data_IF_277965154393
#
_entry.id   IF_277965154393
#
_cell.length_a   1.000
_cell.length_b   1.000
_cell.length_c   1.000
_cell.angle_alpha   90.00
_cell.angle_beta   90.00
_cell.angle_gamma   90.00
#
_symmetry.space_group_name_H-M   'P 1'
#
loop_
_entity.id
_entity.type
_entity.pdbx_description
1 polymer ?
#
# COMPACT_ATOMS: atom_id res chain seq x y z
N UNK A 1 8.81 -8.75 8.19
CA UNK A 1 8.21 -7.12 8.15
C UNK A 1 8.14 -6.43 6.68
N UNK A 2 6.62 -6.02 6.12
CA UNK A 2 6.34 -5.37 5.19
C UNK A 2 5.92 -4.07 4.95
N UNK A 3 6.86 -3.14 4.46
CA UNK A 3 6.87 -1.82 4.43
C UNK A 3 5.03 -1.70 3.98
N UNK A 4 4.49 -0.38 4.36
CA UNK A 4 3.21 -0.14 3.66
C UNK A 4 3.02 1.33 3.92
N UNK A 5 3.33 1.92 2.66
CA UNK A 5 3.08 3.13 2.13
C UNK A 5 1.90 3.59 2.26
N UNK A 6 1.62 4.84 2.70
CA UNK A 6 -0.04 4.71 2.37
C UNK A 6 -0.87 6.41 3.07
N UNK A 7 -1.40 6.84 3.52
CA UNK A 7 -2.06 7.70 4.21
C UNK A 7 -3.34 7.49 4.31
N UNK A 8 -3.37 8.57 5.96
CA UNK A 8 -5.05 7.95 6.60
C UNK A 8 -5.86 8.65 5.88
N UNK A 9 -5.53 9.57 4.12
CA UNK A 9 -6.93 10.57 3.90
C UNK A 9 -7.13 10.16 2.80
N UNK A 10 -6.35 8.69 2.33
CA UNK A 10 -6.93 7.44 1.37
C UNK A 10 -7.20 6.27 1.95
N UNK A 11 -8.57 6.12 1.23
CA UNK A 11 -10.08 5.33 1.41
C UNK A 11 -9.17 4.05 1.34
N UNK A 12 -8.61 3.48 0.52
CA UNK A 12 -7.85 1.84 0.09
C UNK A 12 -6.80 1.91 1.27
N UNK A 13 -6.52 2.87 1.62
CA UNK A 13 -5.01 2.57 2.91
C UNK A 13 -6.22 2.71 4.15
N UNK A 14 -6.90 3.23 4.47
CA UNK A 14 -7.85 2.84 5.74
C UNK A 14 -8.79 1.61 5.39
N UNK A 15 -8.81 1.27 4.51
CA UNK A 15 -9.51 -0.31 4.64
C UNK A 15 -8.74 -1.36 5.00
N UNK A 16 -6.84 -1.00 4.01
CA UNK A 16 -5.73 -1.76 4.08
C UNK A 16 -5.48 -2.36 6.06
N UNK A 17 -5.74 -0.54 6.73
CA UNK A 17 -5.28 -0.83 8.24
C UNK A 17 -6.37 -1.83 8.50
N UNK A 18 -7.28 -1.98 8.30
CA UNK A 18 -9.20 -1.99 8.56
C UNK A 18 -8.57 -3.47 8.72
N UNK A 19 -8.29 -3.89 7.72
CA UNK A 19 -8.12 -5.57 6.92
C UNK A 19 -6.80 -6.08 8.17
N UNK A 20 -5.85 -5.23 8.37
CA UNK A 20 -4.87 -6.09 8.58
C UNK A 20 -5.12 -5.97 10.61
N UNK A 21 -5.60 -5.16 11.02
CA UNK A 21 -6.28 -5.52 12.18
C UNK A 21 -7.17 -6.26 12.71
N UNK A 22 -8.28 -6.43 11.45
CA UNK A 22 -9.33 -7.71 12.03
C UNK A 22 -8.28 -8.78 11.59
N UNK A 23 -7.45 -9.13 11.32
CA UNK A 23 -6.74 -10.11 10.68
C UNK A 23 -5.83 -10.63 11.57
N UNK A 24 -5.37 -9.58 12.45
CA UNK A 24 -4.38 -9.62 13.65
C UNK A 24 -2.90 -9.33 12.94
N UNK A 25 -2.75 -9.10 11.62
CA UNK A 25 -1.26 -8.83 10.88
C UNK A 25 -0.75 -7.35 11.01
N UNK A 26 -1.08 -6.64 12.31
CA UNK A 26 -0.68 -5.64 12.32
C UNK A 26 1.06 -5.73 12.36
N UNK A 27 1.29 -6.88 13.23
CA UNK A 27 3.19 -7.08 13.81
C UNK A 27 3.87 -7.49 12.54
N UNK A 28 2.89 -7.28 11.05
CA UNK A 28 3.22 -8.27 9.92
C UNK A 28 3.62 -6.99 8.67
N UNK A 29 3.32 -6.06 9.61
CA UNK A 29 3.18 -4.80 8.35
C UNK A 29 3.85 -3.22 9.35
N UNK A 30 4.65 -2.38 8.76
CA UNK A 30 5.24 -1.83 9.26
C UNK A 30 4.42 -0.17 8.46
N UNK A 31 3.49 0.32 8.67
CA UNK A 31 3.24 1.29 7.95
C UNK A 31 3.31 2.46 7.99
N UNK A 32 3.84 3.06 7.15
CA UNK A 32 4.23 4.28 7.18
C UNK A 32 3.93 5.33 6.45
N UNK A 33 3.28 6.11 6.98
CA UNK A 33 2.19 7.09 6.54
C UNK A 33 3.13 8.48 5.40
N UNK A 34 3.11 8.62 4.21
CA UNK A 34 3.47 9.70 3.60
C UNK A 34 3.35 11.23 3.60
N UNK A 35 2.10 11.21 4.33
CA UNK A 35 1.52 12.77 4.54
C UNK A 35 2.32 12.89 6.10
N UNK A 36 2.74 12.45 6.96
CA UNK A 36 3.49 12.63 7.91
C UNK A 36 4.52 13.98 7.54
N UNK A 37 5.15 13.88 6.70
CA UNK A 37 6.52 14.79 7.25
C UNK A 37 7.05 14.68 6.43
N UNK A 38 8.03 15.38 5.69
CA UNK A 38 8.74 15.43 3.87
C UNK A 38 9.86 14.62 3.82
N UNK A 39 9.96 13.25 4.65
CA UNK A 39 11.25 12.64 4.58
C UNK A 39 10.44 10.98 3.92
N UNK A 40 9.45 10.85 5.18
CA UNK A 40 8.48 9.82 4.65
C UNK A 40 7.99 9.98 3.21
N UNK A 41 7.49 11.14 2.61
CA UNK A 41 7.14 11.90 1.53
C UNK A 41 8.27 11.78 0.47
N UNK A 42 9.43 12.03 0.59
CA UNK A 42 10.81 11.74 0.00
C UNK A 42 11.29 10.11 -0.42
N UNK A 43 11.03 9.60 0.57
CA UNK A 43 11.35 7.98 0.49
C UNK A 43 9.83 7.60 -0.39
N UNK A 44 8.91 7.75 0.12
CA UNK A 44 7.63 7.50 -1.13
C UNK A 44 7.59 7.65 -2.75
N UNK A 45 8.19 8.96 -3.07
CA UNK A 45 8.31 9.48 -4.28
C UNK A 45 9.66 8.84 -4.98
N UNK A 46 10.87 8.39 -4.40
CA UNK A 46 11.84 7.95 -4.72
C UNK A 46 11.19 6.46 -5.20
N UNK A 47 10.89 5.48 -4.11
CA UNK A 47 10.01 4.37 -4.86
C UNK A 47 8.97 4.58 -6.00
N UNK A 48 8.30 5.82 -5.85
CA UNK A 48 7.06 5.35 -6.74
C UNK A 48 7.86 6.39 -8.07
N UNK A 49 9.30 6.84 -8.00
CA UNK A 49 9.45 7.50 -9.70
C UNK A 49 10.46 5.90 -10.48
N UNK A 50 10.90 5.39 -9.14
CA UNK A 50 11.87 4.22 -9.62
C UNK A 50 11.02 2.83 -9.96
N UNK A 51 10.43 2.46 -9.55
CA UNK A 51 9.80 0.93 -9.56
C UNK A 51 8.97 0.74 -10.39
N UNK A 52 8.89 -0.14 -11.23
CA UNK A 52 8.39 -0.39 -11.93
C UNK A 52 6.94 -0.83 -11.83
N UNK A 53 6.46 -0.89 -10.99
CA UNK A 53 5.15 -1.50 -10.13
C UNK A 53 4.38 -0.29 -10.18
N UNK A 54 4.82 1.28 -10.28
CA UNK A 54 4.12 2.25 -10.30
C UNK A 54 4.18 2.70 -11.55
N UNK A 55 4.42 2.27 -12.92
CA UNK A 55 4.64 2.74 -14.49
C UNK A 55 2.48 2.97 -14.45
N UNK A 56 1.59 1.78 -14.75
CA UNK A 56 0.00 2.12 -14.01
C UNK A 56 -0.21 3.60 -13.57
N UNK A 57 0.35 3.92 -12.42
CA UNK A 57 0.28 4.82 -11.19
C UNK A 57 0.62 6.11 -11.84
N UNK A 58 1.43 6.00 -12.65
CA UNK A 58 2.29 7.51 -13.31
C UNK A 58 1.95 7.95 -14.61
N UNK A 59 1.28 6.89 -15.38
CA UNK A 59 0.57 6.71 -16.55
C UNK A 59 -1.04 7.77 -16.55
N UNK A 60 -1.24 6.90 -15.26
CA UNK A 60 -2.79 7.61 -14.79
C UNK A 60 -4.01 7.24 -16.15
N UNK A 61 -4.90 7.80 -15.71
CA UNK A 61 -5.99 8.00 -16.10
C UNK A 61 -6.37 9.67 -16.67
N UNK A 62 -7.56 9.67 -17.73
CA UNK A 62 -7.68 11.24 -18.00
C UNK A 62 -6.98 12.14 -18.03
N UNK A 63 -5.48 12.12 -18.34
CA UNK A 63 -4.73 13.35 -18.19
C UNK A 63 -3.96 13.76 -16.27
N UNK A 64 -4.58 12.27 -15.75
CA UNK A 64 -4.24 12.55 -13.98
C UNK A 64 -3.74 10.99 -13.91
N UNK A 65 -2.45 11.47 -13.19
CA UNK A 65 -1.70 10.14 -12.68
C UNK A 65 -2.22 9.76 -10.97
N UNK A 66 -2.17 8.77 -10.81
CA UNK A 66 -2.63 7.90 -9.32
C UNK A 66 -1.49 8.00 -8.14
N UNK A 67 -1.97 8.54 -7.26
CA UNK A 67 -0.87 8.55 -6.31
C UNK A 67 0.25 7.08 -5.96
N UNK A 68 -0.88 6.17 -6.02
CA UNK A 68 -0.13 4.49 -6.05
C UNK A 68 0.01 3.94 -4.41
N UNK A 69 -1.00 4.50 -3.75
CA UNK A 69 -1.27 3.96 -2.60
C UNK A 69 -2.22 3.07 -2.48
N UNK A 70 -2.67 2.09 -1.76
CA UNK A 70 -1.56 1.24 -0.74
C UNK A 70 -0.15 0.86 -1.76
N UNK A 71 1.12 1.32 -1.10
CA UNK A 71 2.06 0.28 -1.68
C UNK A 71 3.04 -0.74 -0.31
N UNK A 72 3.11 -1.44 -1.41
CA UNK A 72 3.95 -2.38 -0.15
C UNK A 72 5.16 -3.16 -0.92
N UNK A 73 6.22 -3.58 -0.33
CA UNK A 73 7.52 -3.40 0.20
C UNK A 73 7.79 -4.76 0.77
N UNK A 74 8.46 -5.92 -0.02
CA UNK A 74 8.70 -7.08 0.73
C UNK A 74 10.15 -7.12 1.52
N UNK A 75 10.47 -7.66 2.50
CA UNK A 75 11.91 -8.05 2.59
C UNK A 75 12.74 -8.38 1.45
N UNK A 76 12.65 -9.03 0.61
CA UNK A 76 13.16 -9.20 -0.69
C UNK A 76 13.18 -7.72 -1.78
N UNK A 77 12.51 -6.44 -1.17
CA UNK A 77 12.39 -5.22 -1.58
C UNK A 77 11.79 -5.47 -3.24
N UNK A 78 11.17 -6.66 -3.39
CA UNK A 78 9.48 -6.67 -3.93
C UNK A 78 8.33 -5.62 -3.63
N UNK A 79 8.13 -4.80 -5.08
CA UNK A 79 6.82 -3.89 -5.28
C UNK A 79 5.80 -4.29 -5.19
N UNK A 80 4.12 -4.15 -4.52
CA UNK A 80 3.11 -4.26 -5.39
C UNK A 80 2.31 -3.05 -4.68
N UNK A 81 1.22 -2.85 -5.28
CA UNK A 81 0.06 -1.96 -5.33
C UNK A 81 -0.89 -2.63 -4.71
N UNK A 82 -0.94 -3.72 -4.77
CA UNK A 82 -2.47 -5.00 -4.30
C UNK A 82 -2.42 -5.60 -3.11
N UNK A 83 -3.25 -5.28 -2.40
CA UNK A 83 -3.20 -5.49 -0.39
C UNK A 83 -3.00 -7.70 -1.32
N UNK A 84 -4.31 -7.96 -1.75
CA UNK A 84 -3.97 -9.86 -2.16
C UNK A 84 -2.75 -10.48 -2.16
N UNK A 85 -1.66 -9.47 -3.18
CA UNK A 85 -0.63 -10.07 -3.60
C UNK A 85 0.48 -9.59 -2.28
N UNK A 86 0.56 -8.84 -1.22
CA UNK A 86 0.91 -8.42 -0.34
C UNK A 86 0.69 -9.52 0.57
N UNK A 87 -0.68 -9.78 0.89
CA UNK A 87 -1.13 -11.08 1.70
C UNK A 87 -0.59 -12.46 1.56
N UNK A 88 -0.40 -12.79 0.06
CA UNK A 88 -0.22 -13.88 -0.71
C UNK A 88 1.32 -14.35 -0.40
N UNK A 89 2.06 -13.28 0.48
CA UNK A 89 3.57 -13.07 0.53
C UNK A 89 3.83 -13.45 1.90
N UNK A 90 2.44 -13.45 2.89
CA UNK A 90 2.40 -14.70 4.45
C UNK A 90 1.35 -15.30 4.04
N UNK A 91 1.29 -16.06 3.09
CA UNK A 91 0.22 -17.29 2.76
C UNK A 91 -1.49 -16.89 3.31
N UNK A 92 -1.59 -15.47 3.49
CA UNK A 92 -2.68 -15.35 3.75
C UNK A 92 -3.46 -15.36 2.52
N UNK A 93 -5.31 -15.79 2.47
CA UNK A 93 -6.30 -15.45 1.86
C UNK A 93 -6.36 -14.33 1.33
N UNK A 94 -6.90 -13.83 -0.08
CA UNK A 94 -7.21 -13.04 -1.02
C UNK A 94 -8.24 -11.97 0.08
N UNK A 95 -8.48 -10.71 0.22
CA UNK A 95 -9.16 -9.89 0.96
C UNK A 95 -10.90 -10.40 0.31
N UNK A 96 -12.00 -10.38 1.27
CA UNK A 96 -13.19 -10.62 0.85
C UNK A 96 -13.81 -9.25 1.00
N UNK A 97 -14.59 -9.31 -0.07
CA UNK A 97 -16.16 -7.95 -0.17
C UNK A 97 -16.67 -8.03 1.53
N UNK A 98 -17.08 -8.62 1.99
CA UNK A 98 -17.19 -8.42 3.62
C UNK A 98 -16.18 -7.87 4.48
N UNK A 99 -14.74 -7.92 4.40
CA UNK A 99 -14.02 -7.02 5.07
C UNK A 99 -13.66 -5.45 4.65
N UNK A 100 -14.00 -5.09 3.32
CA UNK A 100 -14.09 -3.96 3.16
C UNK A 100 -14.89 -2.32 4.28
N UNK A 101 -14.55 -1.98 4.71
CA UNK A 101 -15.56 -1.30 5.53
C UNK A 101 -15.78 -0.05 5.05
N UNK A 102 -15.14 0.71 3.83
CA UNK A 102 -15.30 1.71 3.23
C UNK A 102 -15.46 1.84 1.99
N UNK A 103 -16.25 2.63 1.41
CA UNK A 103 -16.76 2.85 -0.20
C UNK A 103 -17.06 3.60 -0.62
#
# INVERSE_FOLDING_TARGET
>A
MILFYGSEICIDCRNTLAILKARNLEDKFRFIDMTANTDNMKDFLTLRDREAAFAPAREGANGRSFIGIPAFVNEEGKVTLDLDQALAWLGQPAVKEAEIVER
#
